data_IF_961731919180
#
_entry.id   IF_961731919180
#
_cell.length_a   1.000
_cell.length_b   1.000
_cell.length_c   1.000
_cell.angle_alpha   90.00
_cell.angle_beta   90.00
_cell.angle_gamma   90.00
#
_symmetry.space_group_name_H-M   'P 1'
#
loop_
_entity.id
_entity.type
_entity.pdbx_description
1 polymer ?
#
# COMPACT_ATOMS: atom_id res chain seq x y z
N UNK A 1 -5.02 4.37 8.83
CA UNK A 1 -3.14 4.86 7.71
C UNK A 1 -3.84 6.01 6.30
N UNK A 2 -3.25 6.90 6.28
CA UNK A 2 -3.87 7.39 5.06
C UNK A 2 -2.63 6.82 3.94
N UNK A 3 -1.82 6.03 4.12
CA UNK A 3 -1.60 5.02 2.40
C UNK A 3 -2.16 3.55 3.22
N UNK A 4 -1.77 2.55 1.89
CA UNK A 4 -1.48 1.30 2.27
C UNK A 4 -0.53 1.10 2.29
N UNK A 5 0.52 0.21 3.03
CA UNK A 5 1.69 -0.68 2.97
C UNK A 5 1.26 -1.76 2.66
N UNK A 6 0.18 -2.34 3.46
CA UNK A 6 -0.25 -3.53 3.21
C UNK A 6 -0.83 -4.01 1.54
N UNK A 7 -0.51 -2.87 0.77
CA UNK A 7 -0.94 -3.20 -0.67
C UNK A 7 -0.15 -4.56 -1.20
N UNK A 8 -1.09 -5.61 -1.95
CA UNK A 8 -0.37 -6.60 -2.93
C UNK A 8 -0.53 -6.49 -4.16
N UNK A 9 0.27 -7.13 -5.24
CA UNK A 9 -0.21 -6.76 -6.81
C UNK A 9 -2.46 -7.44 -6.80
N UNK A 10 -2.49 -8.45 -6.13
CA UNK A 10 -4.01 -8.40 -6.27
C UNK A 10 -4.62 -7.64 -5.57
N UNK A 11 -4.78 -7.03 -4.72
CA UNK A 11 -5.49 -6.00 -4.02
C UNK A 11 -5.42 -5.08 -5.18
N UNK A 12 -4.21 -4.28 -5.56
CA UNK A 12 -4.21 -3.34 -6.48
C UNK A 12 -4.97 -3.61 -7.86
N UNK A 13 -5.18 -4.95 -8.05
CA UNK A 13 -5.76 -4.91 -9.56
C UNK A 13 -7.48 -5.16 -9.28
N UNK A 14 -7.73 -5.42 -8.14
CA UNK A 14 -9.23 -5.62 -7.30
C UNK A 14 -9.59 -3.89 -6.86
N UNK A 15 -8.92 -3.34 -6.63
CA UNK A 15 -9.02 -1.90 -6.42
C UNK A 15 -9.52 -1.38 -7.81
N UNK A 16 -8.64 -1.18 -9.25
CA UNK A 16 -8.22 -0.61 -10.25
C UNK A 16 -10.06 -1.36 -10.91
N UNK A 17 -9.73 -2.65 -10.50
CA UNK A 17 -11.62 -3.14 -11.26
C UNK A 17 -12.46 -3.02 -10.91
N UNK A 18 -12.36 -2.76 -9.44
CA UNK A 18 -13.71 -2.24 -8.94
C UNK A 18 -14.38 -0.39 -8.76
N UNK A 19 -12.89 0.07 -8.99
CA UNK A 19 -13.16 1.76 -9.14
C UNK A 19 -11.90 2.76 -10.05
N UNK A 20 -11.37 1.37 -10.64
CA UNK A 20 -11.10 1.98 -11.59
C UNK A 20 -11.57 3.70 -12.66
N UNK A 21 -12.90 3.40 -12.47
CA UNK A 21 -13.52 5.14 -12.96
C UNK A 21 -13.03 6.13 -12.67
N UNK A 22 -12.60 5.86 -11.45
CA UNK A 22 -12.21 6.97 -10.17
C UNK A 22 -11.04 7.82 -10.41
N UNK A 23 -10.39 6.82 -11.10
CA UNK A 23 -8.84 7.08 -11.78
C UNK A 23 -9.13 8.56 -12.60
N UNK A 24 -9.37 9.25 -12.66
CA UNK A 24 -9.59 10.58 -13.39
C UNK A 24 -8.03 11.29 -12.94
N UNK A 25 -7.49 12.55 -14.28
CA UNK A 25 -6.89 12.83 -14.15
C UNK A 25 -6.23 13.94 -13.28
N UNK A 26 -4.86 13.69 -13.24
CA UNK A 26 -4.78 14.86 -11.75
C UNK A 26 -3.29 14.38 -11.31
N UNK A 27 -2.84 15.68 -10.52
CA UNK A 27 -1.38 15.75 -10.14
C UNK A 27 -0.60 14.67 -9.26
N UNK A 28 -1.55 13.93 -8.75
CA UNK A 28 -1.49 12.42 -7.63
C UNK A 28 -2.24 11.83 -8.21
N UNK A 29 -2.91 11.37 -9.14
CA UNK A 29 -3.59 10.69 -9.67
C UNK A 29 -2.72 9.73 -10.81
N UNK A 30 -2.40 8.62 -10.49
CA UNK A 30 -1.80 7.55 -11.73
C UNK A 30 -2.40 6.74 -12.49
N UNK A 31 -2.58 6.81 -13.82
CA UNK A 31 -3.45 5.78 -14.34
C UNK A 31 -2.89 4.02 -14.20
N UNK A 32 -3.97 3.56 -14.35
CA UNK A 32 -3.98 2.06 -14.03
C UNK A 32 -2.52 1.71 -14.66
N UNK A 33 -2.68 1.19 -15.71
CA UNK A 33 -0.96 1.46 -16.02
C UNK A 33 0.01 1.55 -15.45
N UNK A 34 -0.07 2.42 -14.86
CA UNK A 34 1.66 2.96 -14.32
C UNK A 34 1.70 2.86 -13.25
N UNK A 35 0.78 2.68 -11.97
CA UNK A 35 0.42 1.68 -10.90
C UNK A 35 0.44 0.45 -11.11
N UNK A 36 -0.01 -0.37 -12.26
CA UNK A 36 0.38 -1.84 -11.92
C UNK A 36 1.77 -2.15 -12.89
N UNK A 37 2.39 -1.19 -13.34
CA UNK A 37 4.16 -1.07 -13.87
C UNK A 37 4.78 -1.42 -12.13
N UNK A 38 4.12 -0.77 -11.19
CA UNK A 38 5.22 -0.42 -10.25
C UNK A 38 5.47 -1.33 -9.23
N UNK A 39 5.18 -2.73 -9.50
CA UNK A 39 4.75 -4.04 -8.38
C UNK A 39 6.25 -4.48 -8.02
N UNK A 40 7.34 -4.17 -8.34
CA UNK A 40 8.52 -4.28 -8.09
C UNK A 40 8.63 -3.62 -6.57
N UNK A 41 7.71 -2.39 -6.21
CA UNK A 41 7.87 -1.81 -5.17
C UNK A 41 7.54 -2.23 -4.00
N UNK A 42 6.46 -3.45 -4.08
CA UNK A 42 5.76 -4.46 -3.18
C UNK A 42 6.28 -4.98 -2.16
N UNK A 43 7.55 -5.44 -2.60
CA UNK A 43 8.11 -6.13 -1.46
C UNK A 43 9.19 -5.29 -0.54
N UNK A 44 9.35 -4.13 -0.90
CA UNK A 44 10.06 -2.85 -0.28
C UNK A 44 8.91 -2.41 0.66
N UNK A 45 7.58 -2.35 0.42
CA UNK A 45 6.40 -2.17 1.14
C UNK A 45 6.44 -3.10 2.16
N UNK A 46 6.28 -4.14 1.78
CA UNK A 46 6.11 -5.43 2.98
C UNK A 46 7.01 -5.28 4.04
N UNK A 47 8.48 -5.10 3.53
CA UNK A 47 9.27 -5.05 4.28
C UNK A 47 8.94 -3.51 5.65
N UNK A 48 8.61 -2.24 5.10
CA UNK A 48 8.89 -0.97 5.99
C UNK A 48 7.09 -1.59 6.54
N UNK A 49 6.39 -2.57 6.27
CA UNK A 49 5.32 -2.31 6.87
C UNK A 49 5.69 -3.40 8.35
N UNK A 50 6.62 -4.10 8.24
CA UNK A 50 7.23 -5.16 8.93
C UNK A 50 7.81 -4.31 10.15
N UNK A 51 8.83 -3.55 9.53
CA UNK A 51 9.45 -2.94 10.59
C UNK A 51 8.49 -1.79 11.25
N UNK A 52 7.89 -1.19 11.23
CA UNK A 52 6.96 -0.92 11.43
C UNK A 52 6.12 -1.44 12.92
N UNK A 53 5.39 -2.10 12.25
CA UNK A 53 4.55 -3.27 13.21
C UNK A 53 5.70 -4.07 14.29
N UNK A 54 7.15 -4.41 14.13
CA UNK A 54 7.89 -4.45 15.33
C UNK A 54 8.08 -3.30 16.36
N UNK A 55 8.34 -2.35 15.63
CA UNK A 55 8.90 -1.01 16.62
C UNK A 55 7.21 -0.78 16.90
N UNK A 56 6.10 -1.07 16.84
CA UNK A 56 4.96 -0.18 17.80
C UNK A 56 4.96 -1.56 18.56
N UNK A 57 5.15 -2.93 18.01
CA UNK A 57 4.96 -4.00 19.42
C UNK A 57 6.08 -3.62 20.51
N UNK A 58 7.16 -3.17 19.88
CA UNK A 58 8.50 -2.92 20.86
C UNK A 58 8.11 -1.84 21.67
N UNK A 59 7.70 -0.55 21.39
CA UNK A 59 7.04 0.70 22.09
C UNK A 59 6.14 0.06 23.38
N UNK A 60 5.16 -1.61 22.89
CA UNK A 60 3.86 -1.19 23.14
C UNK A 60 4.39 -1.65 25.04
N UNK A 61 3.29 -0.46 25.76
CA UNK A 61 3.56 -0.94 27.20
C UNK A 61 3.08 -2.02 27.87
N UNK A 62 4.15 -2.71 28.57
CA UNK A 62 3.94 -3.66 29.44
C UNK A 62 2.76 -4.08 30.05
N UNK A 63 2.00 -4.43 30.13
CA UNK A 63 0.89 -4.64 31.05
C UNK A 63 1.30 -5.37 32.46
N UNK A 64 1.40 -4.11 33.09
CA UNK A 64 1.73 -4.39 34.88
C UNK A 64 0.54 -5.24 35.41
#
# INVERSE_FOLDING_TARGET
MQFHLESSRKSIEALIRNSGDELAPGTYIQPARDILSQDHHLSGLTSVLNILLEAMEEARPKKT
#
